data_IF_977960221713
#
_entry.id   IF_977960221713
#
_cell.length_a   1.000
_cell.length_b   1.000
_cell.length_c   1.000
_cell.angle_alpha   90.00
_cell.angle_beta   90.00
_cell.angle_gamma   90.00
#
_symmetry.space_group_name_H-M   'P 1'
#
loop_
_entity.id
_entity.type
_entity.pdbx_description
1 polymer ?
#
# COMPACT_ATOMS: atom_id res chain seq x y z
N UNK A 1 -43.86 31.30 16.04
CA UNK A 1 -42.61 31.93 16.19
C UNK A 1 -41.23 30.98 16.91
N UNK A 2 -40.74 30.63 15.96
CA UNK A 2 -39.29 29.89 16.25
C UNK A 2 -38.05 30.64 15.42
N UNK A 3 -37.45 31.39 16.22
CA UNK A 3 -36.29 31.54 15.75
C UNK A 3 -34.73 31.25 16.32
N UNK A 4 -33.93 31.30 15.38
CA UNK A 4 -32.20 31.26 15.98
C UNK A 4 -31.43 29.97 15.46
N UNK A 5 -30.28 29.67 14.80
CA UNK A 5 -29.51 31.28 14.21
C UNK A 5 -28.03 30.60 13.49
N UNK A 6 -28.06 31.26 12.20
CA UNK A 6 -26.68 31.48 11.89
C UNK A 6 -25.71 30.59 11.79
N UNK A 7 -25.21 30.04 10.92
CA UNK A 7 -24.46 30.23 9.60
C UNK A 7 -22.90 30.32 10.62
N UNK A 8 -21.37 29.53 10.95
CA UNK A 8 -20.41 30.10 10.94
C UNK A 8 -19.08 29.36 9.61
N UNK A 9 -18.63 30.42 8.73
CA UNK A 9 -17.61 30.48 8.08
C UNK A 9 -16.66 30.09 8.54
N UNK A 10 -15.53 29.08 8.32
CA UNK A 10 -14.20 29.67 7.97
C UNK A 10 -13.15 29.20 7.02
N UNK A 11 -12.78 30.05 6.28
CA UNK A 11 -11.80 30.42 5.13
C UNK A 11 -10.22 30.17 5.54
N UNK A 12 -9.64 29.28 5.18
CA UNK A 12 -7.98 29.17 5.35
C UNK A 12 -7.21 28.69 4.20
N UNK A 13 -6.95 30.38 3.92
CA UNK A 13 -5.63 30.39 2.69
C UNK A 13 -4.18 30.04 3.51
N UNK A 14 -3.81 29.31 2.53
CA UNK A 14 -2.43 28.78 3.02
C UNK A 14 -1.05 28.62 2.04
N UNK A 15 -0.87 29.65 1.34
CA UNK A 15 -0.06 29.63 0.58
C UNK A 15 1.81 29.32 1.40
N UNK A 16 1.92 28.81 0.30
CA UNK A 16 3.43 28.14 0.84
C UNK A 16 4.37 28.02 -0.89
N UNK A 17 5.28 29.51 -0.18
CA UNK A 17 6.45 29.32 -2.03
C UNK A 17 7.20 28.13 -1.36
N UNK A 18 7.82 27.45 -1.97
CA UNK A 18 8.99 26.77 -1.77
C UNK A 18 10.14 27.21 -3.05
N UNK A 19 11.09 27.67 -2.93
CA UNK A 19 12.55 28.09 -3.25
C UNK A 19 13.53 26.91 -3.18
N UNK A 20 13.62 26.37 -4.70
CA UNK A 20 15.26 26.62 -4.63
C UNK A 20 15.21 24.76 -4.41
N UNK A 21 15.64 24.51 -5.46
CA UNK A 21 16.94 23.53 -5.68
C UNK A 21 17.57 23.60 -7.11
N UNK A 22 18.86 24.43 -7.01
CA UNK A 22 19.52 24.25 -8.30
C UNK A 22 20.90 22.85 -7.54
N UNK A 23 21.41 22.24 -8.29
CA UNK A 23 22.78 22.14 -8.68
C UNK A 23 22.69 21.14 -10.23
N UNK A 24 23.21 21.54 -11.03
CA UNK A 24 23.94 20.81 -12.34
C UNK A 24 25.32 20.47 -11.97
N UNK A 25 25.22 18.76 -11.62
CA UNK A 25 27.08 18.83 -11.59
C UNK A 25 26.98 17.35 -12.65
N UNK A 26 27.87 17.85 -13.65
CA UNK A 26 28.77 16.65 -15.22
C UNK A 26 29.25 15.91 -14.23
N UNK A 27 29.47 14.89 -14.88
CA UNK A 27 31.04 14.89 -15.63
C UNK A 27 31.16 13.14 -15.91
N UNK A 28 31.86 12.82 -16.72
CA UNK A 28 32.26 11.74 -17.40
C UNK A 28 33.27 11.37 -16.95
N UNK A 29 33.81 10.08 -16.56
CA UNK A 29 35.07 9.46 -17.16
C UNK A 29 34.98 7.59 -16.48
N UNK A 30 36.08 7.25 -17.51
CA UNK A 30 36.28 5.71 -17.90
C UNK A 30 36.76 4.73 -17.05
N UNK A 31 36.76 2.99 -17.12
CA UNK A 31 37.92 2.31 -17.32
C UNK A 31 38.19 1.84 -16.04
N UNK A 32 37.97 0.72 -16.13
CA UNK A 32 38.75 -0.67 -15.43
C UNK A 32 39.25 -0.92 -14.02
N UNK A 33 38.83 -1.78 -13.55
CA UNK A 33 39.81 -3.07 -12.75
C UNK A 33 38.92 -3.99 -12.47
N UNK A 34 38.70 -5.14 -12.97
CA UNK A 34 38.07 -6.31 -11.61
C UNK A 34 39.37 -7.19 -11.05
N UNK A 35 38.93 -7.43 -10.09
CA UNK A 35 39.08 -8.98 -10.19
C UNK A 35 37.77 -9.48 -9.01
N UNK A 36 37.64 -10.47 -9.62
CA UNK A 36 36.39 -11.77 -8.89
C UNK A 36 36.49 -11.33 -7.37
N UNK A 37 35.30 -11.83 -6.51
CA UNK A 37 34.77 -12.37 -5.61
C UNK A 37 33.21 -12.90 -5.70
N UNK A 38 32.83 -13.58 -6.67
CA UNK A 38 31.56 -14.28 -6.43
C UNK A 38 31.68 -15.12 -5.48
N UNK A 39 29.95 -15.56 -4.70
CA UNK A 39 28.92 -14.28 -4.84
C UNK A 39 28.26 -14.18 -3.21
N UNK A 40 28.32 -13.25 -2.51
CA UNK A 40 27.60 -12.95 -1.30
C UNK A 40 26.19 -13.19 -1.43
N UNK A 41 25.58 -14.05 -1.64
CA UNK A 41 24.14 -13.44 -1.26
C UNK A 41 23.70 -13.59 -0.47
N UNK A 42 22.30 -12.21 -0.21
CA UNK A 42 21.89 -11.65 1.31
C UNK A 42 21.25 -12.38 1.38
N UNK A 43 21.71 -13.29 2.72
CA UNK A 43 20.97 -14.26 3.52
C UNK A 43 19.81 -13.87 3.86
N UNK A 44 18.89 -14.90 3.24
CA UNK A 44 17.61 -15.52 4.07
C UNK A 44 16.78 -14.58 4.41
N UNK A 45 16.21 -13.99 2.93
CA UNK A 45 14.39 -13.84 3.39
C UNK A 45 13.92 -15.21 3.45
N UNK A 46 13.37 -15.03 4.73
CA UNK A 46 12.68 -16.01 4.66
C UNK A 46 11.86 -16.62 4.67
N UNK A 47 11.86 -18.19 4.13
CA UNK A 47 11.36 -18.76 3.56
C UNK A 47 10.05 -19.07 4.58
N UNK A 48 8.93 -18.17 4.65
CA UNK A 48 7.63 -18.35 5.65
C UNK A 48 6.66 -17.78 4.26
N UNK A 49 5.45 -19.30 4.28
CA UNK A 49 4.60 -18.71 3.04
C UNK A 49 4.96 -18.48 1.68
N UNK A 50 5.52 -19.60 0.66
CA UNK A 50 5.14 -19.91 -0.38
C UNK A 50 3.68 -20.65 -0.46
N UNK A 51 3.10 -19.69 -0.37
CA UNK A 51 1.13 -20.49 -0.52
C UNK A 51 0.09 -19.32 -0.89
N UNK A 52 0.93 -18.54 -1.90
CA UNK A 52 -0.13 -17.75 -2.29
C UNK A 52 0.65 -17.23 -3.76
N UNK A 53 1.81 -17.69 -4.43
CA UNK A 53 2.37 -17.33 -5.58
C UNK A 53 1.84 -17.68 -6.96
N UNK A 54 1.29 -18.42 -7.12
CA UNK A 54 0.48 -18.68 -8.65
C UNK A 54 -0.86 -17.54 -8.63
N UNK A 55 -1.43 -16.84 -8.13
CA UNK A 55 -2.25 -15.57 -8.21
C UNK A 55 -1.59 -14.68 -9.12
N UNK A 56 -1.78 -14.21 -10.62
CA UNK A 56 -1.11 -13.32 -10.98
C UNK A 56 -1.23 -11.73 -10.31
N UNK A 57 -0.85 -11.41 -9.46
CA UNK A 57 -1.00 -10.46 -8.70
C UNK A 57 -0.73 -9.17 -9.47
N UNK A 58 -1.68 -8.12 -9.56
CA UNK A 58 -1.76 -6.98 -10.15
C UNK A 58 -0.06 -6.28 -9.79
N UNK A 59 0.27 -5.50 -11.11
CA UNK A 59 1.12 -5.03 -11.09
C UNK A 59 1.98 -3.91 -9.61
N UNK A 60 2.96 -4.21 -8.90
CA UNK A 60 2.97 -3.33 -8.14
C UNK A 60 2.75 -1.71 -8.00
N UNK A 61 2.09 -0.90 -7.26
CA UNK A 61 1.35 0.37 -7.38
C UNK A 61 2.52 0.76 -7.00
N UNK A 62 3.03 2.01 -7.06
CA UNK A 62 4.19 3.53 -6.60
C UNK A 62 3.69 4.49 -7.14
N UNK A 63 3.94 5.38 -6.16
CA UNK A 63 3.68 6.76 -6.42
C UNK A 63 2.07 6.80 -5.36
N UNK A 64 1.53 7.78 -5.68
CA UNK A 64 0.40 8.33 -5.05
C UNK A 64 -0.73 7.23 -4.79
N UNK A 65 -0.98 6.07 -5.72
CA UNK A 65 -1.57 4.66 -5.42
C UNK A 65 -0.99 3.95 -4.96
N UNK A 66 0.00 4.08 -4.67
CA UNK A 66 0.72 2.64 -3.30
C UNK A 66 0.47 3.55 -1.68
N UNK A 67 0.80 4.74 -1.73
CA UNK A 67 0.69 5.59 -0.44
C UNK A 67 -1.14 5.76 -0.17
N UNK A 68 -1.84 5.67 -1.06
CA UNK A 68 -3.42 5.18 -0.89
C UNK A 68 -3.61 4.17 -0.42
N UNK A 69 -2.91 3.00 -0.93
CA UNK A 69 -3.73 1.56 -0.57
C UNK A 69 -2.79 1.82 0.77
N UNK A 70 -1.54 1.83 0.90
CA UNK A 70 -1.07 2.22 2.58
C UNK A 70 -1.93 3.00 3.97
N UNK A 71 -2.57 3.89 2.72
CA UNK A 71 -3.22 5.39 3.35
C UNK A 71 -4.95 3.84 4.46
N UNK A 72 -5.24 3.15 3.40
CA UNK A 72 -6.37 2.67 3.45
C UNK A 72 -6.11 1.38 4.55
N UNK A 73 -5.02 0.77 4.05
CA UNK A 73 -4.76 -0.57 4.97
C UNK A 73 -4.87 0.29 6.44
N UNK A 74 -3.95 1.02 6.77
CA UNK A 74 -3.60 1.54 8.11
C UNK A 74 -5.26 2.38 8.64
N UNK A 75 -6.10 2.46 8.23
CA UNK A 75 -7.06 3.09 8.54
C UNK A 75 -7.82 1.89 9.18
N UNK A 76 -7.93 0.99 8.65
CA UNK A 76 -8.67 -0.40 9.31
C UNK A 76 -7.80 -0.60 10.50
N UNK A 77 -6.41 -1.05 10.67
CA UNK A 77 -6.02 -1.63 11.54
C UNK A 77 -4.60 -1.07 11.09
N UNK A 78 -3.86 0.10 11.93
CA UNK A 78 -2.12 0.85 11.72
C UNK A 78 -1.09 -0.50 12.13
N UNK A 79 -1.58 -1.98 12.50
CA UNK A 79 -0.66 -2.88 12.76
C UNK A 79 -0.07 -3.54 11.80
N UNK A 80 -1.64 -3.26 10.53
CA UNK A 80 -1.32 -4.44 9.09
C UNK A 80 -0.03 -3.49 8.15
N UNK A 81 0.49 -2.26 8.50
CA UNK A 81 1.37 -1.36 7.41
C UNK A 81 2.98 -1.37 8.51
N UNK A 82 3.05 -2.44 9.69
CA UNK A 82 4.37 -2.33 10.14
C UNK A 82 5.25 -2.96 8.85
N UNK A 83 5.13 -4.21 8.18
CA UNK A 83 5.78 -3.89 6.70
C UNK A 83 4.77 -3.57 5.86
N UNK A 84 5.49 -2.30 5.23
CA UNK A 84 4.34 -1.54 4.00
C UNK A 84 4.75 -2.77 2.63
N UNK A 85 5.34 -3.10 2.48
CA UNK A 85 5.96 -3.99 1.56
C UNK A 85 4.93 -5.24 1.48
N UNK A 86 4.76 -6.23 2.49
CA UNK A 86 3.77 -7.35 2.61
C UNK A 86 2.43 -6.50 2.83
N UNK A 87 1.85 -5.71 3.16
CA UNK A 87 0.82 -5.13 2.80
C UNK A 87 0.14 -4.68 1.57
N UNK A 88 1.33 -4.22 0.49
CA UNK A 88 1.23 -3.77 -0.74
C UNK A 88 1.00 -5.33 -0.95
N UNK A 89 1.76 -6.30 -1.03
CA UNK A 89 1.34 -7.77 -1.83
C UNK A 89 0.03 -8.53 -1.29
N UNK A 90 -0.55 -8.25 -0.46
CA UNK A 90 -1.56 -8.81 0.76
C UNK A 90 -2.87 -8.18 -0.28
N UNK A 91 -2.56 -6.85 -0.52
CA UNK A 91 -3.59 -6.08 -1.01
C UNK A 91 -3.92 -6.24 -2.63
N UNK A 92 -2.44 -6.32 -3.47
CA UNK A 92 -2.82 -6.99 -4.35
C UNK A 92 -3.41 -8.04 -4.82
N UNK A 93 -2.76 -9.17 -3.94
CA UNK A 93 -3.67 -10.44 -4.10
C UNK A 93 -5.47 -10.46 -3.50
N UNK A 94 -6.03 -9.66 -2.43
CA UNK A 94 -7.01 -9.18 -2.53
C UNK A 94 -7.63 -8.51 -3.57
N UNK A 95 -7.64 -7.46 -4.49
CA UNK A 95 -8.00 -7.21 -5.54
C UNK A 95 -7.80 -8.06 -6.55
N UNK A 96 -7.19 -9.34 -6.75
CA UNK A 96 -7.41 -9.97 -7.66
C UNK A 96 -8.92 -11.00 -7.26
N UNK A 97 -9.07 -11.04 -5.84
CA UNK A 97 -9.97 -11.73 -5.15
C UNK A 97 -11.35 -11.08 -5.93
N UNK A 98 -10.88 -9.66 -5.27
CA UNK A 98 -12.16 -9.08 -5.47
C UNK A 98 -12.82 -8.78 -6.91
N UNK A 99 -12.12 -8.91 -8.20
CA UNK A 99 -12.24 -8.93 -9.52
C UNK A 99 -12.66 -10.18 -9.76
N UNK A 100 -12.09 -11.33 -9.53
CA UNK A 100 -12.05 -12.70 -9.72
C UNK A 100 -13.05 -13.38 -9.53
N UNK A 101 -14.29 -12.23 -8.62
CA UNK A 101 -15.75 -13.12 -7.97
C UNK A 101 -15.77 -14.08 -7.35
N UNK A 102 -14.64 -14.02 -6.28
CA UNK A 102 -14.48 -15.28 -5.12
C UNK A 102 -16.18 -15.04 -4.46
N UNK A 103 -16.23 -16.12 -3.84
CA UNK A 103 -17.89 -15.97 -3.17
C UNK A 103 -17.72 -15.16 -1.66
N UNK A 104 -16.71 -15.45 -1.06
CA UNK A 104 -16.03 -14.75 -0.03
C UNK A 104 -14.66 -14.01 -0.35
N UNK A 105 -15.12 -12.70 -0.19
CA UNK A 105 -13.92 -11.71 -0.27
C UNK A 105 -13.82 -11.39 0.88
N UNK A 106 -14.38 -11.24 2.21
CA UNK A 106 -14.47 -11.08 3.22
C UNK A 106 -13.27 -11.75 4.45
N UNK A 107 -13.78 -13.33 3.98
CA UNK A 107 -13.11 -14.70 4.50
C UNK A 107 -11.61 -14.33 3.87
N UNK A 108 -11.33 -14.18 2.93
CA UNK A 108 -10.20 -13.79 1.55
C UNK A 108 -8.85 -13.07 2.47
N UNK A 109 -9.98 -11.73 2.61
CA UNK A 109 -9.26 -10.62 3.16
C UNK A 109 -8.77 -11.33 4.84
N UNK A 110 -9.96 -11.87 5.43
CA UNK A 110 -9.04 -12.30 6.83
C UNK A 110 -8.26 -13.33 6.77
N UNK A 111 -7.94 -14.25 6.23
CA UNK A 111 -6.93 -15.00 5.86
C UNK A 111 -5.68 -14.49 5.51
N UNK A 112 -5.77 -13.65 4.51
CA UNK A 112 -4.55 -12.59 3.79
C UNK A 112 -3.62 -11.81 5.17
N UNK A 113 -4.95 -11.22 5.80
CA UNK A 113 -4.46 -9.53 6.45
C UNK A 113 -4.16 -10.38 8.00
N UNK A 114 -4.75 -11.24 8.66
CA UNK A 114 -4.31 -11.87 9.69
C UNK A 114 -3.48 -12.81 9.93
N UNK A 115 -2.12 -11.98 10.26
CA UNK A 115 -1.10 -12.21 10.48
C UNK A 115 -0.02 -11.28 11.34
N UNK A 116 1.08 -12.06 11.16
CA UNK A 116 1.91 -11.41 12.64
C UNK A 116 1.20 -11.10 13.77
N UNK A 117 0.34 -12.03 14.72
CA UNK A 117 -0.31 -11.81 15.65
C UNK A 117 -1.54 -10.60 15.91
N UNK A 118 -1.40 -10.20 14.42
CA UNK A 118 -2.56 -9.41 14.07
C UNK A 118 -4.04 -10.11 13.68
N UNK A 119 -5.00 -10.30 14.04
CA UNK A 119 -6.58 -11.13 13.48
C UNK A 119 -7.49 -9.53 12.97
N UNK A 120 -8.10 -10.09 12.21
CA UNK A 120 -8.84 -8.83 11.11
C UNK A 120 -10.52 -9.62 11.81
N UNK A 121 -11.31 -8.62 12.34
CA UNK A 121 -12.64 -8.75 12.33
C UNK A 121 -13.20 -8.73 10.49
N UNK A 122 -14.84 -9.51 10.72
CA UNK A 122 -15.39 -9.51 9.55
C UNK A 122 -15.41 -7.53 9.10
N UNK A 123 -15.67 -6.99 9.89
CA UNK A 123 -16.41 -5.57 10.05
C UNK A 123 -14.70 -4.93 9.31
N UNK A 124 -13.83 -5.00 9.66
CA UNK A 124 -12.23 -4.90 9.39
C UNK A 124 -12.00 -4.83 8.02
N UNK A 125 -12.62 -6.50 7.68
CA UNK A 125 -12.19 -6.84 6.25
C UNK A 125 -13.05 -6.61 5.35
N UNK A 126 -14.08 -6.13 5.27
CA UNK A 126 -14.99 -5.54 4.48
C UNK A 126 -14.81 -4.12 4.54
N UNK A 127 -14.32 -3.07 5.58
CA UNK A 127 -13.28 -2.30 5.49
C UNK A 127 -12.58 -1.92 4.68
N UNK A 128 -11.74 -2.75 4.79
CA UNK A 128 -10.21 -3.27 3.88
C UNK A 128 -10.95 -3.43 2.64
N UNK A 129 -11.75 -3.95 2.61
CA UNK A 129 -12.28 -4.36 0.68
C UNK A 129 -12.65 -3.46 0.15
N UNK A 130 -13.80 -2.24 0.87
CA UNK A 130 -13.70 -0.77 0.11
C UNK A 130 -12.75 -0.12 0.36
N UNK A 131 -11.42 0.03 1.06
CA UNK A 131 -10.55 1.17 0.76
C UNK A 131 -10.03 0.79 0.16
N UNK A 132 -9.57 -0.90 -0.54
CA UNK A 132 -9.01 -1.20 -1.88
C UNK A 132 -9.57 -0.82 -3.18
N UNK A 133 -11.17 -0.57 -3.06
CA UNK A 133 -11.82 -0.46 -4.33
C UNK A 133 -11.35 1.19 -4.29
N UNK A 134 -11.29 2.16 -3.37
CA UNK A 134 -11.77 3.13 -3.60
C UNK A 134 -10.16 3.72 -4.12
N UNK A 135 -8.80 2.50 -4.03
CA UNK A 135 -7.35 3.09 -4.32
C UNK A 135 -6.79 2.51 -5.36
N UNK A 136 -6.67 0.98 -5.06
CA UNK A 136 -5.62 0.12 -5.38
C UNK A 136 -6.35 -0.25 -6.52
N UNK A 137 -7.50 -1.19 -6.89
CA UNK A 137 -8.34 -1.76 -7.47
C UNK A 137 -9.64 -1.53 -7.76
N UNK A 138 -10.34 -0.24 -7.98
CA UNK A 138 -11.62 0.17 -8.64
C UNK A 138 -12.49 -0.81 -9.17
N UNK A 139 -13.58 -0.57 -9.33
CA UNK A 139 -14.54 -1.10 -10.12
C UNK A 139 -14.37 -0.46 -11.60
N UNK A 140 -14.39 -1.09 -12.81
CA UNK A 140 -14.28 -0.64 -13.70
C UNK A 140 -15.67 -0.48 -14.20
#
# INVERSE_FOLDING_TARGET
>A
MRIRTTTAAVTAALAVSLVGCSSDNGTDSKADTAPSSAPAAPNTADSSDTSEADKVALPEPTGDKRTAAIAAIRDVNPKLVQDEGKAIEKARYQCVNLDGGVSDTVNSAMELFSYDGVMLTEDDARHLNIGLRNTLCPEA
#
